data_IF_224085492214
#
_entry.id   IF_224085492214
#
_cell.length_a   1.000
_cell.length_b   1.000
_cell.length_c   1.000
_cell.angle_alpha   90.00
_cell.angle_beta   90.00
_cell.angle_gamma   90.00
#
_symmetry.space_group_name_H-M   'P 1'
#
loop_
_entity.id
_entity.type
_entity.pdbx_description
1 polymer ?
#
# COMPACT_ATOMS: atom_id res chain seq x y z
N UNK A 1 25.11 17.02 -30.07
CA UNK A 1 24.49 18.16 -30.04
C UNK A 1 23.03 17.32 -28.15
N UNK A 2 22.68 16.25 -28.52
CA UNK A 2 21.90 15.60 -27.93
C UNK A 2 22.51 15.83 -26.28
N UNK A 3 23.44 14.96 -25.74
CA UNK A 3 23.84 14.71 -24.26
C UNK A 3 24.61 15.99 -23.15
N UNK A 4 25.22 16.95 -24.52
CA UNK A 4 25.79 17.85 -23.63
C UNK A 4 24.92 19.36 -23.54
N UNK A 5 23.40 18.91 -24.07
CA UNK A 5 22.33 19.98 -23.28
C UNK A 5 22.07 19.43 -22.42
N UNK A 6 21.78 18.17 -21.99
CA UNK A 6 21.35 17.11 -21.05
C UNK A 6 22.13 17.53 -19.60
N UNK A 7 23.28 17.59 -19.88
CA UNK A 7 24.37 17.64 -18.85
C UNK A 7 24.35 18.97 -18.45
N UNK A 8 24.32 20.40 -19.25
CA UNK A 8 24.08 21.31 -18.97
C UNK A 8 23.27 22.01 -18.18
N UNK A 9 21.55 21.19 -18.21
CA UNK A 9 21.02 20.91 -17.22
C UNK A 9 21.13 20.26 -15.91
N UNK A 10 22.29 20.08 -15.26
CA UNK A 10 22.49 19.35 -14.30
C UNK A 10 23.24 20.56 -13.10
N UNK A 11 23.01 21.44 -13.09
CA UNK A 11 23.93 22.89 -12.89
C UNK A 11 23.91 22.68 -11.17
N UNK A 12 24.69 23.64 -10.63
CA UNK A 12 24.94 23.52 -9.15
C UNK A 12 23.40 23.97 -8.38
N UNK A 13 22.84 25.08 -9.01
CA UNK A 13 22.19 26.07 -8.96
C UNK A 13 20.21 24.74 -8.85
N UNK A 14 20.60 24.40 -9.61
CA UNK A 14 19.61 22.78 -9.47
C UNK A 14 19.49 21.85 -8.42
N UNK A 15 20.69 21.62 -7.87
CA UNK A 15 21.38 21.06 -6.59
C UNK A 15 21.07 21.31 -5.58
N UNK A 16 20.95 22.73 -5.59
CA UNK A 16 20.31 23.54 -4.60
C UNK A 16 18.92 23.34 -4.15
N UNK A 17 18.46 23.60 -5.47
CA UNK A 17 17.17 23.66 -5.34
C UNK A 17 16.44 22.23 -4.64
N UNK A 18 17.10 21.38 -4.99
CA UNK A 18 16.29 20.01 -5.12
C UNK A 18 17.22 19.56 -3.51
N UNK A 19 18.03 20.04 -2.65
CA UNK A 19 18.45 19.72 -1.74
C UNK A 19 17.95 20.48 -0.81
N UNK A 20 17.30 21.82 -0.94
CA UNK A 20 16.16 22.67 -0.12
C UNK A 20 14.83 21.61 -0.33
N UNK A 21 14.46 21.24 -1.41
CA UNK A 21 12.96 20.56 -1.55
C UNK A 21 13.49 19.30 -0.62
N UNK A 22 14.17 18.90 -0.46
CA UNK A 22 14.48 17.29 0.09
C UNK A 22 14.20 17.92 1.68
N UNK A 23 15.46 19.06 2.25
CA UNK A 23 15.18 19.01 3.45
C UNK A 23 13.78 19.70 3.61
N UNK A 24 13.36 20.34 3.14
CA UNK A 24 11.92 21.36 3.70
C UNK A 24 10.89 20.05 3.29
N UNK A 25 10.73 18.88 2.60
CA UNK A 25 9.99 17.87 2.82
C UNK A 25 10.21 16.82 3.59
N UNK A 26 11.44 16.62 4.24
CA UNK A 26 11.93 15.65 5.12
C UNK A 26 11.99 14.07 4.28
N UNK A 27 12.55 14.43 2.87
CA UNK A 27 12.74 12.61 2.05
C UNK A 27 14.03 12.89 2.00
N UNK A 28 14.60 11.07 2.75
CA UNK A 28 15.35 10.94 2.88
C UNK A 28 16.62 10.60 1.60
N UNK A 29 16.02 10.83 0.68
CA UNK A 29 16.89 10.64 -1.01
C UNK A 29 15.77 10.93 -2.10
N UNK A 30 16.17 10.97 -3.63
CA UNK A 30 15.51 10.83 -4.55
C UNK A 30 16.60 10.73 -5.98
N UNK A 31 16.42 9.91 -6.50
CA UNK A 31 17.17 9.81 -8.45
C UNK A 31 16.03 10.94 -8.99
N UNK A 32 16.17 10.90 -10.46
CA UNK A 32 15.52 11.96 -11.30
C UNK A 32 16.73 11.76 -12.17
N UNK A 33 15.27 11.94 -13.49
CA UNK A 33 16.39 11.53 -15.32
C UNK A 33 15.58 12.81 -15.83
N UNK A 34 16.15 13.37 -16.74
CA UNK A 34 15.59 14.38 -17.40
C UNK A 34 15.96 13.66 -19.57
N UNK A 35 14.91 13.34 -19.52
CA UNK A 35 15.23 12.89 -21.08
C UNK A 35 14.71 14.08 -22.08
N UNK A 36 15.69 13.95 -23.43
CA UNK A 36 15.37 14.62 -24.20
C UNK A 36 15.33 14.00 -25.74
N UNK A 37 14.16 13.99 -26.21
CA UNK A 37 14.67 13.38 -27.47
C UNK A 37 14.70 11.25 -27.59
N UNK A 38 15.88 11.19 -27.71
CA UNK A 38 16.60 9.74 -27.54
C UNK A 38 17.76 10.05 -26.57
N UNK A 39 18.49 10.91 -26.11
CA UNK A 39 19.30 10.87 -24.92
C UNK A 39 18.06 10.92 -23.62
N UNK A 40 19.21 10.79 -22.71
CA UNK A 40 18.84 10.34 -21.04
C UNK A 40 19.63 10.59 -20.25
N UNK A 41 19.50 11.65 -19.13
CA UNK A 41 20.74 11.76 -18.36
C UNK A 41 19.75 11.85 -16.78
N UNK A 42 20.52 10.96 -15.29
CA UNK A 42 20.51 11.02 -14.49
C UNK A 42 20.78 11.01 -13.60
N UNK A 43 20.74 11.67 -12.18
CA UNK A 43 21.38 11.94 -10.98
C UNK A 43 20.47 11.78 -10.25
N UNK A 44 21.47 11.27 -9.32
CA UNK A 44 21.09 10.97 -7.80
C UNK A 44 21.38 12.18 -6.72
N UNK A 45 20.54 12.12 -5.66
CA UNK A 45 20.60 13.62 -4.60
C UNK A 45 20.57 12.67 -3.24
N UNK A 46 21.58 12.82 -2.52
CA UNK A 46 21.57 12.36 -1.08
C UNK A 46 22.13 13.35 -0.22
N UNK A 47 21.30 12.73 1.00
CA UNK A 47 22.43 12.55 2.22
C UNK A 47 22.15 11.00 2.57
N UNK A 48 21.84 10.07 2.07
CA UNK A 48 21.49 8.69 2.48
C UNK A 48 22.41 7.88 1.69
N UNK A 49 23.72 7.45 2.24
CA UNK A 49 24.85 6.56 1.38
C UNK A 49 24.36 5.10 0.62
N UNK A 50 23.15 5.00 0.34
CA UNK A 50 22.93 3.50 -0.27
C UNK A 50 21.88 3.47 -1.06
N UNK A 51 21.84 4.95 -1.81
CA UNK A 51 21.02 4.89 -3.36
C UNK A 51 21.61 5.51 -4.20
N UNK A 52 21.28 4.59 -5.39
CA UNK A 52 21.78 4.79 -6.61
C UNK A 52 20.58 5.21 -8.03
N UNK A 53 21.07 5.88 -8.91
CA UNK A 53 20.67 5.83 -9.97
C UNK A 53 19.42 4.32 -10.46
N UNK A 54 20.15 3.30 -9.80
CA UNK A 54 19.49 2.46 -10.21
C UNK A 54 18.40 1.70 -9.42
N UNK A 55 18.40 2.25 -7.87
CA UNK A 55 17.64 2.33 -6.51
C UNK A 55 15.63 2.14 -7.07
N UNK A 56 15.72 0.78 -7.06
CA UNK A 56 14.16 0.92 -7.06
C UNK A 56 13.23 1.35 -6.18
N UNK A 57 11.98 2.05 -6.77
CA UNK A 57 11.24 2.52 -5.91
C UNK A 57 9.89 1.79 -6.05
N UNK A 58 8.95 1.80 -5.37
CA UNK A 58 7.63 1.71 -5.67
C UNK A 58 7.02 3.14 -5.88
N UNK A 59 6.57 3.03 -7.17
CA UNK A 59 6.22 4.45 -8.20
C UNK A 59 4.71 4.57 -7.99
N UNK A 60 3.61 3.97 -7.59
CA UNK A 60 2.43 4.06 -6.55
C UNK A 60 1.44 4.44 -8.21
N UNK A 61 0.90 5.04 -8.10
CA UNK A 61 0.21 5.47 -8.82
C UNK A 61 0.54 6.13 -10.50
N UNK A 62 1.88 6.34 -10.67
CA UNK A 62 2.88 6.59 -11.86
C UNK A 62 2.86 5.13 -12.60
N UNK A 63 2.32 3.67 -11.95
CA UNK A 63 2.40 2.64 -12.95
C UNK A 63 0.67 2.62 -13.60
N UNK A 64 -0.04 3.96 -13.29
CA UNK A 64 -1.51 3.76 -14.57
C UNK A 64 -0.63 4.36 -16.05
N UNK A 65 0.00 5.33 -15.78
CA UNK A 65 0.48 5.33 -16.92
C UNK A 65 0.82 4.41 -17.76
N UNK A 66 1.88 3.63 -17.61
CA UNK A 66 2.35 2.21 -18.32
C UNK A 66 0.85 1.14 -18.62
N UNK A 67 -0.18 1.55 -17.35
CA UNK A 67 -1.12 0.64 -18.09
C UNK A 67 -1.70 0.82 -19.29
N UNK A 68 -2.01 2.93 -18.84
CA UNK A 68 -2.49 3.30 -20.28
C UNK A 68 -2.06 3.45 -21.40
N UNK A 69 -0.42 3.19 -21.11
CA UNK A 69 0.34 3.03 -22.50
C UNK A 69 0.38 1.83 -23.19
N UNK A 70 -0.11 0.52 -22.17
CA UNK A 70 -0.38 -0.63 -22.81
C UNK A 70 -1.68 -0.61 -23.67
N UNK A 71 -2.42 -0.22 -22.64
CA UNK A 71 -3.73 -0.10 -23.77
C UNK A 71 -3.91 0.54 -24.92
N UNK A 72 -3.28 1.54 -24.93
CA UNK A 72 -3.21 2.38 -25.92
C UNK A 72 -2.35 1.31 -27.16
N UNK A 73 -0.78 0.67 -26.84
CA UNK A 73 -0.64 -0.18 -27.64
C UNK A 73 -1.25 -1.51 -27.66
N UNK A 74 -2.15 -1.92 -27.39
CA UNK A 74 -2.93 -2.99 -28.15
C UNK A 74 -4.45 -2.15 -29.56
N UNK A 75 -4.51 -1.29 -28.32
CA UNK A 75 -5.19 -0.64 -29.60
C UNK A 75 -5.21 -0.24 -30.78
N UNK A 76 -3.80 0.69 -30.96
CA UNK A 76 -2.84 0.60 -32.17
C UNK A 76 -2.38 -0.29 -32.81
N UNK A 77 -2.43 -1.60 -32.43
CA UNK A 77 -2.22 -2.98 -32.96
C UNK A 77 -3.00 -3.59 -33.92
N UNK A 78 -3.00 -3.41 -35.35
CA UNK A 78 -3.50 -3.35 -36.44
C UNK A 78 -2.98 -5.33 -36.94
N UNK A 79 -1.98 -5.19 -36.59
CA UNK A 79 -1.22 -6.45 -37.23
C UNK A 79 -1.91 -7.70 -36.82
N UNK A 80 -2.38 -8.31 -35.47
CA UNK A 80 -2.63 -8.79 -35.35
C UNK A 80 -4.37 -9.56 -34.47
N UNK A 81 -5.17 -8.43 -34.86
CA UNK A 81 -6.77 -8.56 -34.34
C UNK A 81 -7.35 -8.84 -35.37
N UNK A 82 -8.67 -9.56 -35.72
CA UNK A 82 -9.27 -10.14 -36.50
C UNK A 82 -10.87 -8.29 -36.59
N UNK A 83 -10.59 -8.20 -35.48
CA UNK A 83 -11.45 -7.02 -35.13
C UNK A 83 -10.94 -6.06 -33.82
N UNK A 84 -10.22 -5.31 -34.04
CA UNK A 84 -9.29 -3.90 -33.56
C UNK A 84 -10.02 -3.40 -32.48
N UNK A 85 -9.70 -3.58 -31.08
CA UNK A 85 -10.45 -2.69 -30.14
C UNK A 85 -10.15 -1.46 -30.10
N UNK A 86 -10.64 -0.43 -29.55
CA UNK A 86 -11.39 0.85 -29.59
C UNK A 86 -11.39 1.29 -27.93
N UNK A 87 -11.10 2.76 -27.85
CA UNK A 87 -11.51 3.36 -26.50
C UNK A 87 -12.85 3.04 -26.12
N UNK A 88 -13.18 3.28 -27.24
CA UNK A 88 -15.05 2.88 -27.06
C UNK A 88 -15.49 1.48 -26.35
N UNK A 89 -14.54 0.84 -26.92
CA UNK A 89 -14.76 -0.84 -26.09
C UNK A 89 -15.24 -1.14 -24.78
N UNK A 90 -16.58 -1.80 -25.19
CA UNK A 90 -17.20 -1.87 -23.44
C UNK A 90 -16.15 -2.53 -22.51
N UNK A 91 -16.02 -2.85 -21.29
CA UNK A 91 -15.46 -3.32 -20.12
C UNK A 91 -16.45 -4.14 -20.65
N UNK A 92 -17.60 -4.89 -19.81
CA UNK A 92 -18.41 -5.99 -20.15
C UNK A 92 -18.46 -6.88 -21.36
N UNK A 93 -18.17 -5.98 -22.28
CA UNK A 93 -18.18 -6.97 -23.55
C UNK A 93 -16.52 -8.19 -23.60
N UNK A 94 -15.68 -6.96 -22.98
CA UNK A 94 -14.44 -7.84 -22.76
C UNK A 94 -14.42 -9.14 -21.83
N UNK A 95 -14.35 -8.48 -20.61
CA UNK A 95 -14.87 -9.76 -19.48
C UNK A 95 -15.73 -9.93 -18.69
N UNK A 96 -17.20 -10.40 -19.59
CA UNK A 96 -18.79 -10.46 -19.65
C UNK A 96 -18.89 -11.15 -18.19
N UNK A 97 -18.21 -12.19 -17.51
CA UNK A 97 -18.29 -12.34 -16.56
C UNK A 97 -18.03 -12.35 -15.14
N UNK A 98 -17.21 -11.10 -15.42
CA UNK A 98 -16.31 -10.74 -14.16
C UNK A 98 -16.79 -9.24 -14.04
N UNK A 99 -16.96 -8.29 -15.16
CA UNK A 99 -17.23 -7.17 -14.75
C UNK A 99 -18.77 -7.04 -14.89
N UNK A 100 -19.01 -6.29 -13.55
CA UNK A 100 -20.41 -5.82 -12.97
C UNK A 100 -20.16 -4.92 -12.38
N UNK A 101 -21.15 -3.82 -11.85
CA UNK A 101 -20.90 -2.32 -11.40
C UNK A 101 -22.77 -2.81 -10.51
N UNK A 102 -23.13 -1.77 -9.51
CA UNK A 102 -24.17 -2.15 -8.75
C UNK A 102 -25.58 -1.78 -9.91
N UNK A 103 -25.04 -0.84 -10.63
CA UNK A 103 -25.81 0.00 -11.98
C UNK A 103 -25.75 -0.99 -13.30
N UNK A 104 -26.99 -1.52 -13.41
CA UNK A 104 -27.04 -2.43 -14.70
C UNK A 104 -26.42 -1.41 -16.08
N UNK A 105 -27.10 -0.35 -16.15
CA UNK A 105 -26.99 0.61 -17.47
C UNK A 105 -25.10 1.18 -17.40
N UNK A 106 -24.65 1.37 -16.08
CA UNK A 106 -23.08 1.43 -16.29
C UNK A 106 -22.48 0.27 -16.65
N UNK A 107 -23.14 -0.93 -15.65
CA UNK A 107 -22.05 -2.28 -16.69
C UNK A 107 -22.46 -1.87 -17.94
N UNK A 108 -23.21 -2.09 -18.44
CA UNK A 108 -23.23 -1.96 -20.04
C UNK A 108 -22.51 -1.03 -20.69
N UNK A 109 -22.26 0.29 -20.21
CA UNK A 109 -22.01 1.54 -20.80
C UNK A 109 -20.47 1.54 -20.47
N UNK A 110 -19.92 1.44 -19.69
CA UNK A 110 -18.58 1.93 -19.49
C UNK A 110 -17.75 1.10 -20.08
N UNK A 111 -16.81 2.13 -20.68
CA UNK A 111 -15.46 1.81 -22.00
C UNK A 111 -14.73 2.05 -20.89
N UNK A 112 -13.45 1.08 -21.76
CA UNK A 112 -12.05 1.47 -21.78
C UNK A 112 -11.54 2.98 -21.68
N UNK A 113 -11.90 4.25 -22.25
CA UNK A 113 -11.96 5.48 -22.36
C UNK A 113 -12.39 5.97 -20.91
N UNK A 114 -13.33 5.48 -20.48
CA UNK A 114 -14.54 5.90 -19.31
C UNK A 114 -13.36 5.45 -17.62
N UNK A 115 -12.92 4.25 -17.96
CA UNK A 115 -12.21 3.94 -16.29
C UNK A 115 -10.58 4.51 -17.03
N UNK A 116 -10.36 4.45 -17.88
CA UNK A 116 -8.61 5.02 -18.22
C UNK A 116 -8.83 6.51 -17.65
N UNK A 117 -9.69 7.28 -17.97
CA UNK A 117 -10.14 8.89 -17.80
C UNK A 117 -10.69 9.23 -16.75
N UNK A 118 -10.99 8.05 -15.47
CA UNK A 118 -11.48 8.22 -14.59
C UNK A 118 -13.19 8.96 -14.41
N UNK A 119 -13.14 8.51 -15.44
CA UNK A 119 -15.14 8.99 -15.56
C UNK A 119 -16.05 7.95 -15.41
N UNK A 120 -15.25 6.95 -14.94
CA UNK A 120 -16.75 5.40 -14.71
C UNK A 120 -17.61 5.59 -13.43
N UNK A 121 -17.52 6.71 -12.71
CA UNK A 121 -18.33 6.67 -11.60
C UNK A 121 -17.95 6.24 -10.17
N UNK A 122 -17.05 5.60 -9.95
CA UNK A 122 -16.26 4.69 -9.23
C UNK A 122 -15.78 5.38 -8.37
N UNK A 123 -16.15 4.98 -6.67
CA UNK A 123 -15.13 5.96 -5.93
C UNK A 123 -14.05 5.74 -5.54
N UNK A 124 -13.23 5.72 -4.89
CA UNK A 124 -11.85 5.31 -4.31
C UNK A 124 -12.29 3.79 -3.68
N UNK A 125 -11.75 2.34 -4.00
CA UNK A 125 -11.92 1.20 -4.13
C UNK A 125 -10.60 0.84 -3.33
N UNK A 126 -9.33 1.06 -3.89
CA UNK A 126 -8.02 0.73 -3.37
C UNK A 126 -7.99 -0.07 -2.22
N UNK A 127 -8.51 0.61 -1.16
CA UNK A 127 -8.48 -0.76 0.40
C UNK A 127 -9.45 -1.99 0.22
N UNK A 128 -10.73 -2.26 -0.42
CA UNK A 128 -11.31 -3.41 -0.93
C UNK A 128 -10.54 -4.20 -1.82
N UNK A 129 -9.56 -3.79 -2.82
CA UNK A 129 -8.80 -4.09 -3.72
C UNK A 129 -7.35 -4.80 -2.83
N UNK A 130 -6.89 -3.93 -1.78
CA UNK A 130 -5.57 -3.94 -1.35
C UNK A 130 -5.36 -5.02 0.34
N UNK A 131 -6.74 -5.69 0.71
CA UNK A 131 -7.03 -5.83 2.02
C UNK A 131 -7.54 -7.74 1.21
N UNK A 132 -7.40 -7.52 0.15
CA UNK A 132 -7.47 -8.69 -0.65
C UNK A 132 -6.85 -9.64 -0.05
N UNK A 133 -6.74 -10.96 0.33
CA UNK A 133 -6.38 -11.60 1.14
C UNK A 133 -4.99 -12.39 0.19
N UNK A 134 -4.16 -13.04 0.77
CA UNK A 134 -2.83 -13.41 -0.05
C UNK A 134 -2.95 -14.16 -1.31
N UNK A 135 -5.06 -15.16 -1.21
CA UNK A 135 -4.98 -15.95 -2.71
C UNK A 135 -5.86 -15.51 -3.43
N UNK A 136 -6.25 -14.42 -3.55
CA UNK A 136 -7.12 -13.81 -4.35
C UNK A 136 -6.44 -13.43 -5.58
N UNK A 137 -7.68 -13.43 -6.50
CA UNK A 137 -7.29 -13.48 -7.62
C UNK A 137 -7.68 -12.21 -8.28
N UNK A 138 -7.37 -11.81 -9.26
CA UNK A 138 -7.72 -10.66 -10.03
C UNK A 138 -9.10 -10.36 -10.64
N UNK A 139 -9.55 -11.93 -10.91
CA UNK A 139 -11.46 -11.92 -11.36
C UNK A 139 -11.37 -11.69 -9.75
N UNK A 140 -11.58 -11.85 -9.01
CA UNK A 140 -12.60 -11.68 -7.39
C UNK A 140 -12.01 -10.35 -7.30
N UNK A 141 -10.92 -9.82 -7.50
CA UNK A 141 -11.00 -8.20 -7.21
C UNK A 141 -11.77 -7.36 -8.14
N UNK A 142 -11.88 -7.71 -9.59
CA UNK A 142 -13.14 -7.02 -10.39
C UNK A 142 -14.48 -7.31 -9.83
N UNK A 143 -14.61 -8.29 -9.66
CA UNK A 143 -15.89 -8.87 -9.33
C UNK A 143 -16.31 -7.82 -7.78
N UNK A 144 -15.62 -7.77 -6.87
CA UNK A 144 -15.86 -6.56 -5.84
C UNK A 144 -17.02 -5.28 -6.19
N UNK A 145 -16.26 -4.75 -7.31
CA UNK A 145 -16.71 -3.56 -7.92
C UNK A 145 -18.51 -3.75 -8.02
N UNK A 146 -19.02 -4.58 -8.29
CA UNK A 146 -20.23 -4.85 -8.07
C UNK A 146 -21.21 -4.27 -6.89
N UNK A 147 -20.31 -4.23 -5.64
CA UNK A 147 -21.00 -3.67 -4.40
C UNK A 147 -20.19 -2.26 -3.88
N UNK A 148 -19.84 -1.56 -4.94
CA UNK A 148 -19.32 -0.41 -4.38
C UNK A 148 -20.87 0.58 -5.22
N UNK A 149 -21.38 1.54 -4.77
CA UNK A 149 -22.31 2.53 -4.97
C UNK A 149 -21.55 3.44 -5.86
N UNK A 150 -22.02 3.57 -6.68
CA UNK A 150 -21.31 4.56 -7.77
C UNK A 150 -21.51 6.33 -6.85
N UNK A 151 -20.51 6.50 -7.02
CA UNK A 151 -20.05 8.42 -6.31
C UNK A 151 -20.87 9.52 -7.06
N UNK A 152 -20.75 9.00 -8.72
CA UNK A 152 -21.25 9.72 -9.39
C UNK A 152 -21.73 9.70 -10.96
N UNK A 153 -22.85 9.86 -11.56
CA UNK A 153 -23.29 8.85 -13.13
C UNK A 153 -22.12 9.10 -13.76
N UNK A 154 -21.62 7.99 -14.38
CA UNK A 154 -20.79 7.85 -16.06
C UNK A 154 -20.84 8.82 -16.51
N UNK A 155 -19.72 9.54 -16.67
CA UNK A 155 -18.93 11.01 -17.60
C UNK A 155 -19.68 11.68 -17.33
N UNK A 156 -20.44 12.13 -16.23
CA UNK A 156 -20.92 13.78 -15.89
C UNK A 156 -19.72 14.27 -15.14
N UNK A 157 -18.85 13.69 -14.06
CA UNK A 157 -17.58 14.16 -13.68
C UNK A 157 -16.05 13.86 -13.72
N UNK A 158 -15.19 13.92 -13.59
CA UNK A 158 -13.80 13.47 -13.51
C UNK A 158 -13.73 13.23 -12.00
N UNK A 159 -13.46 11.79 -11.86
CA UNK A 159 -13.30 11.22 -10.51
C UNK A 159 -12.24 10.46 -10.29
N UNK A 160 -11.18 10.95 -9.82
CA UNK A 160 -10.10 10.21 -9.74
C UNK A 160 -10.33 8.78 -8.68
N UNK A 161 -10.38 7.77 -9.03
CA UNK A 161 -11.29 6.48 -8.50
C UNK A 161 -9.90 5.64 -7.16
N UNK A 162 -9.45 6.82 -6.75
CA UNK A 162 -8.56 6.75 -5.39
C UNK A 162 -9.30 8.19 -3.87
N UNK A 163 -9.90 8.39 -4.32
CA UNK A 163 -10.58 9.73 -3.60
C UNK A 163 -11.55 9.09 -3.03
N UNK A 164 -12.02 10.13 -1.78
CA UNK A 164 -13.34 9.43 -1.11
C UNK A 164 -14.39 10.56 -1.87
N UNK A 165 -15.44 9.50 -2.31
CA UNK A 165 -16.48 9.98 -3.41
C UNK A 165 -17.74 10.96 -2.63
N UNK A 166 -17.26 11.11 -1.05
CA UNK A 166 -18.36 11.69 -0.64
C UNK A 166 -17.89 12.35 1.16
N UNK A 167 -18.94 13.48 1.07
CA UNK A 167 -17.92 14.58 2.63
C UNK A 167 -17.82 13.12 3.67
N UNK A 168 -16.97 12.72 4.57
CA UNK A 168 -17.17 11.91 5.27
C UNK A 168 -17.04 12.70 6.69
N UNK A 169 -17.93 12.38 7.43
CA UNK A 169 -18.14 12.83 8.70
C UNK A 169 -17.10 12.22 9.98
N UNK A 170 -16.49 12.80 10.32
CA UNK A 170 -16.05 12.72 11.78
C UNK A 170 -16.46 12.61 13.20
N UNK A 171 -16.81 11.81 13.60
CA UNK A 171 -16.70 11.32 14.64
C UNK A 171 -18.29 12.44 15.21
N UNK A 172 -18.35 12.69 16.54
CA UNK A 172 -19.24 13.60 16.86
C UNK A 172 -19.51 14.96 16.99
N UNK A 173 -17.71 15.46 16.34
CA UNK A 173 -17.49 17.46 16.30
C UNK A 173 -18.31 17.21 15.01
N UNK A 174 -18.56 17.06 13.87
CA UNK A 174 -19.77 17.54 12.69
C UNK A 174 -18.70 17.82 11.86
N UNK A 175 -17.04 17.63 11.95
CA UNK A 175 -16.11 17.77 11.39
C UNK A 175 -16.32 16.75 10.61
N UNK A 176 -15.92 17.28 8.73
CA UNK A 176 -15.82 16.53 7.96
C UNK A 176 -14.92 16.08 7.00
N UNK A 177 -14.20 15.36 6.63
CA UNK A 177 -13.31 14.99 5.64
C UNK A 177 -13.75 15.23 4.43
N UNK A 178 -13.39 16.23 3.70
CA UNK A 178 -14.15 16.79 2.17
C UNK A 178 -14.01 15.37 1.56
N UNK A 179 -15.19 15.45 0.53
CA UNK A 179 -15.15 14.87 -0.54
C UNK A 179 -14.05 15.23 -1.44
N UNK A 180 -13.17 14.45 -2.13
CA UNK A 180 -12.24 14.14 -3.17
C UNK A 180 -10.53 14.49 -2.04
N UNK A 181 -11.22 13.77 -0.78
CA UNK A 181 -9.62 14.06 -0.06
C UNK A 181 -9.37 12.65 0.59
N UNK A 182 -8.39 12.27 0.71
CA UNK A 182 -7.60 10.96 1.22
C UNK A 182 -7.48 10.95 2.69
N UNK A 183 -8.15 10.75 3.51
CA UNK A 183 -7.83 10.11 5.15
C UNK A 183 -7.15 8.70 5.68
N UNK A 184 -6.10 8.44 5.57
CA UNK A 184 -5.17 7.73 5.84
C UNK A 184 -5.61 7.24 7.44
N UNK A 185 -5.35 5.99 8.34
CA UNK A 185 -4.79 5.95 9.23
C UNK A 185 -4.00 4.79 9.92
N UNK A 186 -2.77 5.06 9.40
CA UNK A 186 -1.68 4.24 9.60
C UNK A 186 -1.08 3.76 10.44
N UNK A 187 -1.68 1.97 10.57
CA UNK A 187 -2.01 1.31 11.93
C UNK A 187 -0.98 1.40 12.54
N UNK A 188 0.68 0.86 11.51
CA UNK A 188 1.71 0.42 12.03
C UNK A 188 1.96 2.32 13.07
N UNK A 189 1.82 3.33 12.38
CA UNK A 189 2.31 4.52 13.11
C UNK A 189 1.85 4.83 14.27
N UNK A 190 0.61 4.09 14.74
CA UNK A 190 -0.19 4.11 16.26
C UNK A 190 0.66 3.62 17.18
N UNK A 191 0.74 2.17 16.79
CA UNK A 191 1.81 1.41 17.04
C UNK A 191 3.67 1.75 17.94
N UNK A 192 4.15 2.93 16.77
CA UNK A 192 5.14 3.29 16.95
C UNK A 192 5.18 4.61 17.36
N UNK A 193 4.19 5.07 17.78
CA UNK A 193 4.30 6.65 18.27
C UNK A 193 4.54 6.43 19.28
N UNK A 194 6.18 6.95 19.59
CA UNK A 194 6.56 7.58 21.42
C UNK A 194 6.11 7.90 21.98
N UNK A 195 5.01 9.18 21.57
CA UNK A 195 4.06 9.83 22.71
C UNK A 195 3.11 8.93 22.70
N UNK A 196 2.84 7.83 22.48
CA UNK A 196 1.87 6.79 23.19
C UNK A 196 2.82 5.53 23.77
N UNK A 197 3.41 5.12 23.03
CA UNK A 197 4.23 3.85 23.55
C UNK A 197 5.88 4.56 23.40
N UNK A 198 6.24 5.12 24.19
CA UNK A 198 7.68 4.91 24.93
C UNK A 198 8.60 3.70 24.45
N UNK A 199 9.75 3.96 23.83
CA UNK A 199 10.66 3.23 23.57
C UNK A 199 9.96 1.94 22.43
N UNK A 200 9.01 2.52 21.54
CA UNK A 200 7.90 1.88 20.53
C UNK A 200 9.05 0.44 20.13
N UNK A 201 10.33 0.37 19.05
CA UNK A 201 10.84 -0.49 19.06
C UNK A 201 11.33 -1.88 19.95
N UNK A 202 11.05 -1.71 21.34
CA UNK A 202 11.57 -2.28 22.49
C UNK A 202 10.48 -3.22 22.82
N UNK A 203 10.81 -4.71 22.27
CA UNK A 203 9.30 -5.45 23.15
C UNK A 203 9.50 -5.45 24.66
N UNK A 204 8.12 -4.89 25.05
CA UNK A 204 7.85 -4.71 26.30
C UNK A 204 6.16 -5.04 26.20
N UNK A 205 6.02 -6.67 26.70
CA UNK A 205 4.58 -6.87 26.91
C UNK A 205 4.03 -6.32 28.01
N UNK A 206 4.70 -5.62 29.10
CA UNK A 206 4.21 -4.98 30.76
C UNK A 206 3.64 -3.19 30.10
N UNK A 207 3.75 -2.94 28.93
CA UNK A 207 3.32 -1.67 28.30
C UNK A 207 1.37 -1.90 28.23
N UNK A 208 1.11 -3.10 28.02
CA UNK A 208 -0.67 -3.47 28.15
C UNK A 208 -0.96 -3.45 29.52
N UNK A 209 -0.31 -3.51 30.77
CA UNK A 209 -0.87 -3.87 32.01
C UNK A 209 -1.80 -2.62 32.59
N UNK A 210 -2.68 -3.18 33.42
CA UNK A 210 -3.31 -1.99 34.14
C UNK A 210 -2.71 -0.80 34.43
N UNK A 211 -1.71 -1.02 34.95
CA UNK A 211 -1.01 0.37 35.57
C UNK A 211 -0.17 1.02 34.71
N UNK A 212 0.57 0.55 33.65
CA UNK A 212 0.87 1.36 32.41
C UNK A 212 -0.71 1.69 31.13
N UNK A 213 -1.29 0.60 31.06
CA UNK A 213 -2.44 0.89 30.04
C UNK A 213 -2.30 1.65 28.68
N UNK A 214 -0.96 1.70 28.04
CA UNK A 214 -0.54 2.41 27.10
C UNK A 214 -1.41 2.70 25.97
N UNK A 215 -2.37 1.00 25.37
CA UNK A 215 -3.25 0.76 24.18
C UNK A 215 -4.50 1.65 25.05
N UNK A 216 -4.73 2.59 25.95
CA UNK A 216 -5.94 2.87 26.33
C UNK A 216 -5.35 4.84 26.13
N UNK A 217 -4.53 5.23 26.40
CA UNK A 217 -4.11 6.62 26.62
C UNK A 217 -5.00 7.16 25.57
N UNK A 218 -5.14 7.50 24.57
CA UNK A 218 -5.98 8.19 23.60
C UNK A 218 -6.93 7.17 22.81
N UNK A 219 -7.96 7.76 22.08
CA UNK A 219 -8.72 6.31 21.09
C UNK A 219 -7.98 5.97 20.26
N UNK A 220 -7.79 4.92 19.93
CA UNK A 220 -7.48 4.06 19.22
C UNK A 220 -5.89 3.74 19.13
N UNK A 221 -5.32 4.33 19.87
CA UNK A 221 -3.77 3.89 20.41
C UNK A 221 -3.58 2.24 20.01
N UNK A 222 -4.23 1.67 20.28
CA UNK A 222 -4.34 -0.14 19.74
C UNK A 222 -5.11 -0.52 18.34
N UNK A 223 -4.77 -0.99 17.47
CA UNK A 223 -5.33 -1.45 16.09
C UNK A 223 -4.73 -2.22 15.70
N UNK A 224 -5.39 -3.47 16.91
CA UNK A 224 -5.48 -5.03 16.87
C UNK A 224 -6.11 -5.79 16.71
N UNK A 225 -5.86 -7.24 16.32
CA UNK A 225 -6.95 -8.27 15.81
C UNK A 225 -8.56 -7.95 16.51
N UNK A 226 -9.57 -7.32 15.35
CA UNK A 226 -10.95 -7.07 16.27
C UNK A 226 -11.14 -5.41 16.40
N UNK A 227 -10.30 -4.32 16.06
CA UNK A 227 -10.29 -3.52 15.89
C UNK A 227 -11.54 -2.65 14.60
N UNK A 228 -11.83 -1.77 15.07
CA UNK A 228 -13.08 -0.78 14.19
C UNK A 228 -14.48 -1.25 14.43
N UNK A 229 -14.92 -1.34 13.37
CA UNK A 229 -16.65 -0.78 13.41
C UNK A 229 -17.31 -2.76 13.24
N UNK A 230 -16.75 -3.00 12.37
CA UNK A 230 -16.60 -4.71 11.74
C UNK A 230 -15.83 -5.85 12.82
N UNK A 231 -16.43 -6.23 13.95
CA UNK A 231 -15.66 -7.12 14.90
C UNK A 231 -15.54 -8.68 14.34
N UNK A 232 -14.89 -8.96 13.78
CA UNK A 232 -14.70 -10.49 13.66
C UNK A 232 -15.36 -11.55 14.69
N UNK A 233 -16.41 -12.16 14.06
CA UNK A 233 -17.67 -13.18 14.77
C UNK A 233 -16.56 -14.46 15.64
N UNK A 234 -15.74 -14.49 14.66
CA UNK A 234 -14.58 -16.08 15.51
C UNK A 234 -13.51 -15.24 16.35
N UNK A 235 -13.61 -13.88 16.66
CA UNK A 235 -12.07 -13.43 17.48
C UNK A 235 -12.74 -13.77 18.57
N UNK A 236 -13.49 -14.09 19.49
CA UNK A 236 -13.23 -14.84 21.30
C UNK A 236 -12.71 -16.59 21.26
N UNK A 237 -13.12 -17.21 19.83
CA UNK A 237 -12.55 -18.31 19.53
C UNK A 237 -10.75 -18.37 19.03
N UNK A 238 -10.47 -17.28 18.27
CA UNK A 238 -9.07 -17.45 17.91
C UNK A 238 -8.09 -17.24 18.80
N UNK A 239 -8.45 -15.71 20.21
CA UNK A 239 -7.68 -15.47 20.65
C UNK A 239 -7.80 -16.29 21.94
N UNK A 240 -8.62 -17.34 22.47
CA UNK A 240 -8.45 -18.84 23.12
C UNK A 240 -7.83 -19.56 22.53
N UNK A 241 -7.79 -20.04 21.41
CA UNK A 241 -7.00 -20.98 20.35
C UNK A 241 -5.34 -20.28 20.44
N UNK A 242 -4.94 -18.85 20.39
CA UNK A 242 -3.85 -18.75 20.64
C UNK A 242 -3.09 -18.62 22.05
N UNK A 243 -4.05 -18.05 22.52
CA UNK A 243 -3.82 -18.61 24.50
C UNK A 243 -3.51 -19.60 24.90
N UNK A 244 -4.12 -21.30 24.43
CA UNK A 244 -3.84 -22.28 24.53
C UNK A 244 -2.79 -22.51 24.07
N UNK A 245 -2.58 -22.52 22.53
CA UNK A 245 -1.47 -22.74 22.06
C UNK A 245 0.17 -22.20 22.16
N UNK A 246 0.02 -20.99 22.99
CA UNK A 246 1.07 -20.40 23.36
C UNK A 246 1.56 -20.55 24.71
N UNK A 247 0.63 -20.98 26.04
CA UNK A 247 0.46 -22.04 26.95
C UNK A 247 0.97 -23.15 26.66
N UNK A 248 0.07 -23.71 25.86
CA UNK A 248 1.21 -25.18 25.74
C UNK A 248 2.35 -25.16 25.07
N UNK A 249 2.91 -24.06 23.94
CA UNK A 249 4.37 -24.31 23.56
C UNK A 249 5.30 -23.70 24.88
N UNK A 250 4.81 -22.73 25.62
CA UNK A 250 5.80 -22.40 26.73
C UNK A 250 5.83 -23.41 27.88
N UNK A 251 5.20 -24.05 28.11
CA UNK A 251 4.72 -25.45 29.36
C UNK A 251 5.68 -26.27 29.07
N UNK A 252 5.67 -26.76 27.30
CA UNK A 252 6.26 -28.16 27.45
C UNK A 252 7.40 -28.03 26.63
N UNK A 253 8.09 -26.97 26.17
CA UNK A 253 9.28 -26.79 25.44
C UNK A 253 10.08 -25.80 26.20
N UNK A 254 11.54 -25.76 26.26
CA UNK A 254 12.89 -25.31 26.90
C UNK A 254 13.22 -24.75 25.29
N UNK A 255 13.35 -23.34 25.04
CA UNK A 255 13.75 -23.00 23.92
C UNK A 255 14.91 -21.57 23.98
N UNK A 256 15.84 -21.63 23.04
CA UNK A 256 16.49 -20.60 22.89
C UNK A 256 16.87 -20.33 21.25
N UNK A 257 17.11 -18.88 20.83
CA UNK A 257 17.30 -18.61 19.74
C UNK A 257 18.19 -18.77 19.33
N UNK A 258 18.45 -19.03 18.15
CA UNK A 258 19.96 -19.48 17.26
C UNK A 258 20.27 -18.78 15.72
N UNK A 259 21.27 -18.72 15.33
CA UNK A 259 21.68 -18.04 13.74
C UNK A 259 20.76 -19.36 13.03
N UNK A 260 21.34 -19.21 11.71
CA UNK A 260 21.30 -20.05 10.77
C UNK A 260 22.32 -21.64 11.05
N UNK A 261 23.42 -21.13 11.69
CA UNK A 261 23.89 -21.95 11.87
C UNK A 261 23.93 -22.81 13.28
N UNK A 262 22.69 -22.02 14.21
CA UNK A 262 22.75 -22.58 15.17
C UNK A 262 23.72 -22.37 16.42
N UNK A 263 24.06 -20.58 16.30
CA UNK A 263 24.96 -20.47 17.61
C UNK A 263 23.90 -19.81 18.38
N UNK A 264 23.86 -19.76 19.40
CA UNK A 264 22.92 -18.76 20.39
C UNK A 264 23.10 -18.01 20.06
N UNK A 265 21.79 -16.81 20.18
CA UNK A 265 21.54 -15.50 19.87
C UNK A 265 20.81 -14.65 21.04
N UNK A 266 21.38 -13.34 21.53
CA UNK A 266 20.77 -13.26 23.10
C UNK A 266 19.09 -12.40 22.38
N UNK A 267 18.94 -11.96 21.61
CA UNK A 267 17.81 -11.15 20.77
C UNK A 267 17.85 -11.33 19.20
N UNK A 268 16.04 -11.22 18.79
CA UNK A 268 16.40 -11.37 17.34
C UNK A 268 16.79 -10.07 16.65
N UNK A 269 16.70 -10.09 15.12
CA UNK A 269 17.31 -9.30 14.53
C UNK A 269 16.44 -8.54 14.09
N UNK A 270 16.23 -6.60 14.18
CA UNK A 270 15.65 -5.59 14.15
C UNK A 270 14.54 -6.05 12.65
N UNK A 271 13.52 -6.09 12.59
CA UNK A 271 12.62 -5.92 11.71
C UNK A 271 13.21 -4.74 10.48
N UNK A 272 13.29 -5.10 9.54
CA UNK A 272 13.48 -4.17 8.18
C UNK A 272 11.92 -3.64 7.98
N UNK A 273 11.70 -2.33 8.50
CA UNK A 273 10.55 -1.59 8.26
C UNK A 273 10.44 -0.79 7.11
N UNK A 274 11.37 -0.83 6.41
CA UNK A 274 11.37 -0.20 4.55
C UNK A 274 11.19 -1.75 3.99
N UNK A 275 11.05 -2.61 3.73
CA UNK A 275 10.31 -3.72 2.84
C UNK A 275 9.11 -3.43 2.85
N UNK A 276 8.87 -3.51 1.45
CA UNK A 276 7.13 -3.26 0.80
C UNK A 276 6.36 -4.21 1.40
N UNK A 277 7.18 -5.45 1.83
CA UNK A 277 6.06 -6.83 2.54
C UNK A 277 6.26 -7.46 3.55
N UNK A 278 6.03 -7.84 4.50
CA UNK A 278 6.31 -8.88 5.70
C UNK A 278 7.08 -9.95 4.53
N UNK A 279 8.39 -9.84 5.30
CA UNK A 279 9.82 -10.90 5.10
C UNK A 279 10.42 -11.22 6.09
N UNK A 280 11.27 -12.84 5.58
CA UNK A 280 11.52 -13.15 6.76
C UNK A 280 12.83 -12.29 6.92
N UNK A 281 13.66 -12.17 8.23
CA UNK A 281 15.24 -12.07 7.87
C UNK A 281 15.83 -12.11 6.87
N UNK A 282 17.11 -10.81 6.50
CA UNK A 282 17.65 -11.52 5.47
C UNK A 282 18.68 -12.47 6.03
N UNK A 283 19.36 -12.69 7.37
CA UNK A 283 19.76 -13.42 8.10
C UNK A 283 19.34 -14.69 8.54
N UNK A 284 18.99 -15.84 8.41
CA UNK A 284 18.19 -16.37 8.97
C UNK A 284 18.00 -17.08 10.67
N UNK A 285 17.53 -16.82 10.73
CA UNK A 285 16.92 -16.85 12.44
C UNK A 285 15.83 -18.28 12.83
N UNK A 286 16.91 -19.14 13.43
CA UNK A 286 15.84 -20.70 14.26
C UNK A 286 15.19 -20.49 15.80
N UNK A 287 14.63 -21.34 16.26
CA UNK A 287 14.32 -21.62 17.67
C UNK A 287 14.86 -23.21 17.70
N UNK A 288 16.07 -23.35 18.79
CA UNK A 288 16.26 -24.56 19.09
C UNK A 288 15.42 -24.18 20.15
N UNK A 289 14.57 -26.09 20.29
CA UNK A 289 13.84 -26.78 21.69
C UNK A 289 14.16 -27.78 22.21
N UNK A 290 13.97 -28.46 23.47
CA UNK A 290 13.88 -29.53 23.55
C UNK A 290 12.47 -29.66 24.48
N UNK A 291 11.70 -30.61 24.43
CA UNK A 291 10.35 -31.10 25.07
C UNK A 291 11.31 -31.53 26.89
N UNK A 292 10.34 -30.04 27.78
CA UNK A 292 10.64 -30.28 29.31
C UNK A 292 9.68 -31.30 30.01
N UNK A 293 10.54 -32.04 30.69
CA UNK A 293 10.05 -33.23 31.41
C UNK A 293 9.10 -33.02 32.24
#
# INVERSE_FOLDING_TARGET
MSSDLLQSLLTPELDECIEAALERMRVPGMTFAIVHEHDTSTREMLPAKRMTTESLFQTADTTMGFTAAAVSMVIDDDRFSAEPLTWDERISSLIPDTFELPDRNATRSTTLEDALSHRSGLPAHWYAMDLARPAETLVEAVEKLRHLDLAHDPRTEFHYCAHIGQDLPIGKSGEVIPRESYAFYFFDQVHYDPTIYPDPNKWDPGRYLPDRAEDKKVPLSWLGFGAGGHVCTGMRFAKLQMNITIAHFVSKFDFSLCDGQGNPMACPPPSDRNKQKASRPDNPVQLRYSIRV
#
